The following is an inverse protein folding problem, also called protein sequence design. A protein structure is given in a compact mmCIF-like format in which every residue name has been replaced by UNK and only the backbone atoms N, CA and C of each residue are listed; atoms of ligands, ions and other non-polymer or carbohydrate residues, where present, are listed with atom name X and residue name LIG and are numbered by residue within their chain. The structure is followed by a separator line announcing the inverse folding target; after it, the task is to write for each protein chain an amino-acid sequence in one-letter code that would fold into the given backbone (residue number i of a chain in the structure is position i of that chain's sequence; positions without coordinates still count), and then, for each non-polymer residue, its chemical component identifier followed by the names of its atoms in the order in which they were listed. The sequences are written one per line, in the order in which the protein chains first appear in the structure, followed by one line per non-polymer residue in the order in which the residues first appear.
data_IF_725424003520
#
_entry.id   IF_725424003520
#
_cell.length_a   1.000
_cell.length_b   1.000
_cell.length_c   1.000
_cell.angle_alpha   90.00
_cell.angle_beta   90.00
_cell.angle_gamma   90.00
#
_symmetry.space_group_name_H-M   'P 1'
#
loop_
_entity.id
_entity.type
_entity.pdbx_description
1 polymer ?
#
# COMPACT_ATOMS: atom_id res chain seq x y z
N UNK A 1 -17.08 6.93 9.55
CA UNK A 1 -16.75 6.17 8.31
C UNK A 1 -15.91 6.66 7.66
N UNK A 2 -16.19 7.74 7.01
CA UNK A 2 -15.56 8.63 6.33
C UNK A 2 -14.29 8.58 6.42
N UNK A 3 -13.84 9.63 7.64
CA UNK A 3 -12.35 9.93 7.92
C UNK A 3 -11.45 8.86 8.27
N UNK A 4 -12.13 7.28 8.79
CA UNK A 4 -11.03 6.09 8.99
C UNK A 4 -11.14 5.32 7.29
N UNK A 5 -11.89 5.43 6.30
CA UNK A 5 -11.84 5.66 5.13
C UNK A 5 -10.59 6.31 4.57
N UNK A 6 -10.21 7.53 4.54
CA UNK A 6 -9.27 8.37 4.13
C UNK A 6 -8.23 7.74 5.01
N UNK A 7 -7.94 7.90 6.12
CA UNK A 7 -6.96 7.18 6.91
C UNK A 7 -6.45 5.82 6.20
N UNK A 8 -7.29 4.99 6.02
CA UNK A 8 -6.74 3.47 5.47
C UNK A 8 -6.31 4.05 4.43
N UNK A 9 -6.94 4.38 3.40
CA UNK A 9 -6.57 4.98 1.90
C UNK A 9 -4.45 5.67 1.96
N UNK A 10 -4.59 6.85 2.61
CA UNK A 10 -3.63 7.46 2.82
C UNK A 10 -2.59 6.41 3.09
N UNK A 11 -2.39 5.53 4.56
CA UNK A 11 -1.79 4.56 4.54
C UNK A 11 -1.11 3.51 3.21
N UNK A 12 -2.28 3.25 3.02
CA UNK A 12 -2.37 2.22 1.77
C UNK A 12 -1.26 2.58 0.85
N UNK A 13 -1.32 4.11 0.37
CA UNK A 13 -0.58 4.84 -0.71
C UNK A 13 0.53 4.78 -0.35
N UNK A 14 0.81 5.23 1.13
CA UNK A 14 2.49 5.21 1.87
C UNK A 14 2.94 4.27 2.00
N UNK A 15 2.57 2.72 2.18
CA UNK A 15 3.02 1.58 2.12
C UNK A 15 3.64 1.09 0.86
N UNK A 16 2.13 1.20 -0.20
CA UNK A 16 2.26 0.81 -1.89
C UNK A 16 3.76 1.80 -2.24
N UNK A 17 3.70 2.78 -2.02
CA UNK A 17 5.43 4.08 -1.87
C UNK A 17 6.58 3.40 -1.69
N UNK A 18 6.26 2.87 0.01
CA UNK A 18 7.79 2.17 0.48
C UNK A 18 8.11 0.96 -0.09
N UNK A 19 6.97 0.27 -1.02
CA UNK A 19 7.03 -0.96 -1.34
C UNK A 19 7.71 -0.68 -3.05
N UNK A 20 7.31 0.27 -3.60
CA UNK A 20 7.57 0.57 -4.61
C UNK A 20 9.18 1.03 -4.40
N UNK A 21 10.02 1.96 -3.52
CA UNK A 21 11.34 2.64 -3.11
C UNK A 21 12.12 1.44 -3.21
N UNK A 22 11.29 0.13 -2.77
CA UNK A 22 12.58 -1.00 -1.86
C UNK A 22 12.45 -1.90 -3.00
N UNK A 23 11.35 -2.18 -3.85
CA UNK A 23 11.66 -2.63 -5.17
C UNK A 23 12.28 -2.35 -6.26
N UNK A 24 12.75 -0.91 -6.21
CA UNK A 24 13.65 -0.23 -7.43
C UNK A 24 14.96 -0.31 -6.10
N UNK A 25 14.86 -0.32 -4.87
CA UNK A 25 16.65 -0.38 -4.72
C UNK A 25 17.13 -1.62 -4.38
N UNK A 26 16.05 -2.73 -4.11
CA UNK A 26 16.42 -4.48 -4.42
C UNK A 26 16.35 -4.52 -6.16
N UNK A 27 16.41 -4.27 -6.75
CA UNK A 27 16.64 -4.43 -8.34
C UNK A 27 17.85 -3.63 -9.01
N UNK A 28 17.95 -2.03 -8.21
CA UNK A 28 19.74 -2.25 -8.86
C UNK A 28 20.42 -2.69 -7.93
N UNK A 29 20.44 -3.22 -7.04
CA UNK A 29 21.40 -4.37 -6.11
C UNK A 29 21.39 -5.67 -6.25
N UNK A 30 20.87 -6.02 -7.68
CA UNK A 30 20.99 -7.21 -8.52
C UNK A 30 20.27 -8.61 -7.16
N UNK A 31 19.14 -7.68 -6.48
CA UNK A 31 18.66 -8.87 -5.17
C UNK A 31 17.16 -8.99 -5.96
N UNK A 32 16.55 -10.09 -5.61
CA UNK A 32 15.24 -10.52 -6.17
C UNK A 32 14.30 -9.36 -5.78
N UNK A 33 13.77 -8.39 -6.89
CA UNK A 33 12.99 -7.49 -6.86
C UNK A 33 11.85 -7.35 -5.77
N UNK A 34 10.82 -8.83 -6.05
CA UNK A 34 9.51 -9.02 -4.96
C UNK A 34 10.51 -10.25 -3.87
N UNK A 35 10.77 -9.40 -3.11
CA UNK A 35 11.05 -9.93 -2.11
C UNK A 35 11.92 -9.35 -0.85
N UNK A 36 11.82 -9.71 0.28
CA UNK A 36 12.14 -9.26 2.26
C UNK A 36 10.92 -8.17 1.75
N UNK A 37 11.20 -7.08 2.34
CA UNK A 37 10.46 -5.92 2.35
C UNK A 37 9.17 -5.37 1.69
N UNK A 38 9.51 -5.89 -0.22
CA UNK A 38 8.83 -5.13 -0.95
C UNK A 38 7.87 -5.99 -0.74
N UNK A 39 7.51 -7.14 -0.21
CA UNK A 39 6.22 -8.20 -0.65
C UNK A 39 5.35 -7.58 0.43
N UNK A 40 5.71 -7.98 2.07
CA UNK A 40 5.07 -7.30 2.81
C UNK A 40 4.22 -6.35 2.90
N UNK A 41 5.22 -5.13 2.64
CA UNK A 41 4.23 -3.52 2.23
C UNK A 41 3.72 -3.78 0.83
N UNK A 42 4.03 -4.39 -0.18
CA UNK A 42 2.84 -3.88 -1.12
C UNK A 42 1.66 -4.86 -0.83
N UNK A 43 1.18 -6.38 0.06
CA UNK A 43 0.26 -6.39 0.25
C UNK A 43 -0.33 -5.69 1.45
N UNK A 44 0.11 -5.31 2.38
CA UNK A 44 -0.43 -4.82 3.38
C UNK A 44 -1.02 -3.16 2.67
N UNK A 45 -0.01 -2.82 1.99
CA UNK A 45 -0.50 -1.71 1.18
C UNK A 45 -1.89 -1.36 0.54
N UNK A 46 -1.96 -2.73 -0.61
CA UNK A 46 -3.04 -2.82 -1.51
C UNK A 46 -4.02 -3.48 -0.57
N UNK A 47 -4.22 -4.49 0.19
CA UNK A 47 -5.31 -4.37 1.23
C UNK A 47 -5.89 -2.83 2.07
N UNK A 48 -4.71 -2.58 2.66
CA UNK A 48 -4.96 -0.92 3.17
C UNK A 48 -5.94 -0.05 2.25
N UNK A 49 -5.74 0.05 0.76
CA UNK A 49 -6.22 0.92 -0.21
C UNK A 49 -7.33 0.27 -0.67
N UNK A 50 -7.59 -0.96 -0.90
CA UNK A 50 -8.97 -1.35 -1.27
C UNK A 50 -9.92 -1.40 0.19
N UNK A 51 -9.95 -1.54 1.47
CA UNK A 51 -10.86 -1.27 2.85
C UNK A 51 -10.98 0.24 2.53
N UNK A 52 -9.70 1.65 2.73
CA UNK A 52 -9.75 2.57 2.40
C UNK A 52 -11.07 2.91 1.44
N UNK A 53 -10.65 2.50 0.03
CA UNK A 53 -11.77 2.66 -0.92
C UNK A 53 -13.28 2.60 -0.74
N UNK A 54 -13.28 0.82 -0.46
CA UNK A 54 -14.66 0.76 0.18
C UNK A 54 -15.27 1.18 1.34
N UNK A 55 -14.54 2.15 2.16
CA UNK A 55 -15.48 2.65 3.16
C UNK A 55 -15.41 4.36 3.15
N UNK A 56 -14.94 4.81 1.84
CA UNK A 56 -14.77 5.94 1.34
C UNK A 56 -16.25 5.96 0.38
N UNK A 57 -16.15 4.96 -0.33
CA UNK A 57 -17.55 4.82 -1.37
C UNK A 57 -18.73 4.48 -0.55
N UNK A 58 -19.10 3.17 0.32
CA UNK A 58 -20.31 3.00 1.14
C UNK A 58 -20.27 4.14 2.31
N UNK A 59 -19.71 4.93 2.55
CA UNK A 59 -20.17 6.13 3.41
C UNK A 59 -20.50 7.04 2.61
N UNK A 60 -20.10 7.43 1.39
CA UNK A 60 -20.66 8.84 0.46
C UNK A 60 -21.47 8.77 -0.28
N UNK A 61 -21.79 7.40 -0.53
CA UNK A 61 -23.16 7.32 -1.30
C UNK A 61 -24.41 6.44 -0.35
#
# INVERSE_FOLDING_TARGET
MLNAGIVFFAIGVILAGIATISFKIRAIANKRAWGGITVPFGIFGAIALVIGVILIVITRN
#
